data_IF_523283094093
#
_entry.id   IF_523283094093
#
_cell.length_a   1.000
_cell.length_b   1.000
_cell.length_c   1.000
_cell.angle_alpha   90.00
_cell.angle_beta   90.00
_cell.angle_gamma   90.00
#
_symmetry.space_group_name_H-M   'P 1'
#
loop_
_entity.id
_entity.type
_entity.pdbx_description
1 polymer ?
#
# COMPACT_ATOMS: atom_id res chain seq x y z
N UNK A 1 -2.59 20.60 13.27
CA UNK A 1 -2.76 19.55 14.43
C UNK A 1 -3.73 18.25 13.60
N UNK A 2 -2.68 17.36 14.72
CA UNK A 2 -3.60 16.24 14.24
C UNK A 2 -4.61 15.29 14.73
N UNK A 3 -5.21 15.60 14.83
CA UNK A 3 -6.86 14.88 15.73
C UNK A 3 -6.52 13.41 15.54
N UNK A 4 -7.08 13.02 17.10
CA UNK A 4 -6.95 11.50 17.20
C UNK A 4 -8.23 10.63 16.71
N UNK A 5 -8.08 9.93 16.43
CA UNK A 5 -9.19 8.86 15.79
C UNK A 5 -9.81 8.10 16.82
N UNK A 6 -10.67 8.33 17.17
CA UNK A 6 -11.37 7.46 17.92
C UNK A 6 -12.26 5.94 17.47
N UNK A 7 -12.23 4.73 17.51
CA UNK A 7 -12.62 3.45 16.48
C UNK A 7 -12.95 2.98 18.01
N UNK A 8 -14.85 2.30 17.21
CA UNK A 8 -15.23 1.49 18.00
C UNK A 8 -15.07 0.17 17.60
N UNK A 9 -14.59 -1.05 18.24
CA UNK A 9 -14.46 -2.58 18.25
C UNK A 9 -15.57 -2.83 18.94
N UNK A 10 -15.72 -4.27 18.60
CA UNK A 10 -16.19 -5.31 19.49
C UNK A 10 -15.76 -5.85 20.51
N UNK A 11 -15.74 -6.41 21.23
CA UNK A 11 -15.19 -7.33 22.88
C UNK A 11 -14.50 -7.85 22.28
N UNK A 12 -14.43 -8.88 21.34
CA UNK A 12 -13.72 -9.94 20.66
C UNK A 12 -12.73 -9.71 19.84
N UNK A 13 -12.55 -8.79 18.95
CA UNK A 13 -11.55 -7.80 18.07
C UNK A 13 -11.07 -7.15 19.45
N UNK A 14 -11.31 -6.70 19.91
CA UNK A 14 -10.74 -5.83 21.09
C UNK A 14 -9.45 -6.19 21.40
N UNK A 15 -10.12 -7.61 22.39
CA UNK A 15 -9.33 -8.78 22.75
C UNK A 15 -8.30 -8.86 22.49
N UNK A 16 -8.32 -9.70 21.36
CA UNK A 16 -7.27 -10.57 20.25
C UNK A 16 -6.57 -8.94 20.22
N UNK A 17 -6.46 -7.58 19.55
CA UNK A 17 -5.68 -6.83 19.49
C UNK A 17 -4.76 -6.08 20.91
N UNK A 18 -5.56 -6.16 22.29
CA UNK A 18 -5.16 -6.28 23.13
C UNK A 18 -3.71 -7.44 23.76
N UNK A 19 -4.07 -8.51 23.38
CA UNK A 19 -3.24 -9.48 23.19
C UNK A 19 -1.97 -9.26 22.48
N UNK A 20 -2.37 -9.53 21.27
CA UNK A 20 -1.45 -9.14 20.88
C UNK A 20 -0.46 -7.43 20.67
N UNK A 21 -0.77 -6.87 21.54
CA UNK A 21 0.02 -5.95 21.84
C UNK A 21 0.75 -6.11 22.95
N UNK A 22 0.09 -7.01 23.43
CA UNK A 22 0.63 -7.30 24.92
C UNK A 22 2.33 -8.35 24.80
N UNK A 23 1.90 -9.23 23.68
CA UNK A 23 3.06 -10.10 23.43
C UNK A 23 3.71 -9.07 22.57
N UNK A 24 3.83 -7.99 21.56
CA UNK A 24 4.50 -7.20 21.32
C UNK A 24 4.90 -6.24 21.79
N UNK A 25 4.63 -5.93 23.57
CA UNK A 25 5.19 -4.80 24.39
C UNK A 25 4.39 -3.85 23.97
N UNK A 26 3.85 -3.46 23.31
CA UNK A 26 3.09 -2.21 23.10
C UNK A 26 1.67 -2.10 23.73
N UNK A 27 1.33 -0.78 23.53
CA UNK A 27 0.13 -0.25 23.31
C UNK A 27 -0.66 -0.18 22.16
N UNK A 28 -2.18 -0.57 22.65
CA UNK A 28 -3.08 -0.45 21.46
C UNK A 28 -2.83 0.39 20.39
N UNK A 29 -3.06 1.42 20.91
CA UNK A 29 -2.85 2.61 19.64
C UNK A 29 -1.98 2.73 19.28
N UNK A 30 -0.85 2.23 19.81
CA UNK A 30 0.61 1.97 18.67
C UNK A 30 0.61 0.72 17.84
N UNK A 31 0.06 -0.40 18.06
CA UNK A 31 -0.69 -1.42 17.39
C UNK A 31 -1.14 -0.98 16.29
N UNK A 32 -2.69 -0.54 17.05
CA UNK A 32 -3.53 0.25 15.39
C UNK A 32 -2.55 0.71 14.50
N UNK A 33 -1.67 1.67 15.25
CA UNK A 33 -1.26 3.04 14.14
C UNK A 33 -0.05 1.76 13.20
N UNK A 34 0.45 1.22 13.92
CA UNK A 34 1.45 0.17 13.20
C UNK A 34 0.20 -0.51 12.00
N UNK A 35 -0.31 -1.19 12.35
CA UNK A 35 -1.43 -1.75 10.84
C UNK A 35 -1.69 -0.93 10.25
N UNK A 36 -2.83 0.41 10.43
CA UNK A 36 -2.88 1.21 9.86
C UNK A 36 -2.02 1.92 8.55
N UNK A 37 -0.45 1.68 9.23
CA UNK A 37 0.70 2.65 8.51
C UNK A 37 0.58 1.24 7.32
N UNK A 38 0.74 0.19 8.27
CA UNK A 38 0.93 -1.10 6.84
C UNK A 38 -0.04 -0.53 6.16
N UNK A 39 -0.95 -1.32 6.59
CA UNK A 39 -2.22 -1.24 5.02
C UNK A 39 -1.99 -0.20 4.36
N UNK A 40 -1.97 1.48 4.77
CA UNK A 40 -1.99 2.09 3.99
C UNK A 40 -0.60 2.22 2.68
N UNK A 41 0.95 1.48 3.35
CA UNK A 41 1.13 1.52 2.05
C UNK A 41 1.22 0.13 1.06
N UNK A 42 0.48 -0.71 1.67
CA UNK A 42 -0.22 -1.83 0.68
C UNK A 42 -0.65 -1.16 -0.44
N UNK A 43 -2.16 -0.69 0.46
CA UNK A 43 -2.93 0.10 -0.75
C UNK A 43 -2.37 1.19 -2.08
N UNK A 44 -1.60 1.74 -1.32
CA UNK A 44 -0.92 2.62 -2.20
C UNK A 44 -0.16 1.88 -3.21
N UNK A 45 0.56 0.98 -3.00
CA UNK A 45 1.63 -0.48 -3.75
C UNK A 45 0.55 -0.51 -4.87
N UNK A 46 -0.11 -0.99 -4.63
CA UNK A 46 -1.91 -1.81 -5.04
C UNK A 46 -2.38 -0.86 -5.84
N UNK A 47 -2.59 0.73 -6.06
CA UNK A 47 -2.97 1.39 -7.03
C UNK A 47 -2.39 1.69 -7.48
N UNK A 48 -0.67 1.89 -7.46
CA UNK A 48 0.45 2.24 -8.11
C UNK A 48 0.49 1.27 -8.97
N UNK A 49 0.15 -0.76 -8.75
CA UNK A 49 0.44 -1.59 -9.17
C UNK A 49 -1.14 -1.71 -10.93
N UNK A 50 -2.39 -1.50 -9.97
CA UNK A 50 -3.22 -1.48 -11.06
C UNK A 50 -3.06 -0.21 -12.07
N UNK A 51 -2.34 0.90 -11.99
CA UNK A 51 -2.05 2.19 -12.47
C UNK A 51 -1.14 1.26 -13.64
N UNK A 52 -0.28 1.29 -13.41
CA UNK A 52 0.95 0.59 -14.18
C UNK A 52 0.55 -0.87 -15.47
N UNK A 53 0.02 -1.29 -14.48
CA UNK A 53 -0.60 -2.62 -15.90
C UNK A 53 -2.00 -1.85 -16.52
N UNK A 54 -2.62 -1.17 -16.49
CA UNK A 54 -3.59 -0.32 -17.49
C UNK A 54 -2.38 0.47 -18.28
N UNK A 55 -1.44 0.88 -17.99
CA UNK A 55 -0.31 1.60 -18.74
C UNK A 55 0.09 0.77 -20.00
N UNK A 56 0.54 -0.44 -19.10
CA UNK A 56 0.98 -1.70 -19.77
C UNK A 56 -0.22 -2.19 -20.82
N UNK A 57 -0.80 -2.25 -20.45
CA UNK A 57 -2.14 -2.79 -21.93
C UNK A 57 -2.36 -1.65 -22.94
N UNK A 58 -2.51 -0.42 -22.66
CA UNK A 58 -2.56 0.59 -23.87
C UNK A 58 -1.15 0.64 -24.31
N UNK A 59 -0.04 0.56 -23.65
CA UNK A 59 1.21 0.19 -24.81
C UNK A 59 0.99 -0.69 -25.48
N UNK A 60 0.41 -1.79 -24.81
CA UNK A 60 0.80 -3.33 -25.90
C UNK A 60 -0.34 -3.30 -26.76
N UNK A 61 -1.53 -2.34 -26.43
CA UNK A 61 -2.52 -2.21 -27.15
C UNK A 61 -2.35 -0.96 -28.74
N UNK A 62 -1.28 -0.43 -28.65
CA UNK A 62 -1.26 0.85 -29.30
C UNK A 62 0.26 0.94 -29.57
N UNK A 63 0.45 0.58 -31.27
CA UNK A 63 1.66 1.29 -31.53
C UNK A 63 2.30 2.37 -31.27
N UNK A 64 2.08 3.20 -31.25
CA UNK A 64 2.05 4.70 -31.17
C UNK A 64 3.11 4.80 -29.56
N UNK A 65 2.07 4.34 -28.53
CA UNK A 65 2.39 4.12 -27.10
C UNK A 65 3.66 3.60 -26.84
N UNK A 66 3.79 2.00 -27.34
CA UNK A 66 4.90 1.69 -27.47
C UNK A 66 6.45 2.60 -28.23
N UNK A 67 6.16 3.15 -29.65
CA UNK A 67 7.07 3.87 -29.62
C UNK A 67 7.62 4.85 -29.03
N UNK A 68 6.67 5.54 -28.17
CA UNK A 68 7.39 6.65 -27.21
C UNK A 68 7.99 5.54 -26.01
N UNK A 69 7.82 4.50 -25.80
CA UNK A 69 8.89 4.14 -24.89
C UNK A 69 9.88 3.75 -25.40
N UNK A 70 10.03 3.18 -26.26
CA UNK A 70 11.07 3.10 -27.29
C UNK A 70 12.35 3.94 -27.34
N UNK A 71 11.39 5.15 -27.46
CA UNK A 71 11.87 6.18 -28.04
C UNK A 71 12.71 7.08 -26.67
N UNK A 72 11.59 7.08 -25.53
CA UNK A 72 11.57 7.48 -24.28
C UNK A 72 13.17 6.82 -23.42
N UNK A 73 13.40 5.71 -23.67
CA UNK A 73 14.23 4.61 -23.37
C UNK A 73 14.39 3.52 -22.12
N UNK A 74 14.02 2.63 -21.96
CA UNK A 74 13.91 1.94 -21.17
C UNK A 74 15.37 1.89 -19.85
N UNK A 75 15.61 1.81 -19.21
CA UNK A 75 16.91 1.77 -18.30
C UNK A 75 17.01 0.01 -18.27
N UNK A 76 18.09 -0.18 -18.98
CA UNK A 76 18.87 -1.07 -19.15
C UNK A 76 19.28 -1.83 -17.90
N UNK A 77 19.26 -3.57 -17.67
CA UNK A 77 19.76 -3.64 -16.69
C UNK A 77 21.33 -4.20 -16.19
N UNK A 78 21.87 -3.84 -17.27
CA UNK A 78 23.43 -3.31 -18.34
C UNK A 78 23.68 -1.62 -18.14
N UNK A 79 23.60 -1.59 -16.62
CA UNK A 79 24.50 0.06 -16.16
C UNK A 79 24.96 -0.15 -15.09
#
# INVERSE_FOLDING_TARGET
>A
MIAPISVRLDAPTRKILEDEAKIMGVGLGRLLRQIAEARARDLKRKRIREASAAVGRLVASNPDAAAFYEDWGTPRAEG
#
